data_IF_523747202679
#
_entry.id   IF_523747202679
#
_cell.length_a   1.000
_cell.length_b   1.000
_cell.length_c   1.000
_cell.angle_alpha   90.00
_cell.angle_beta   90.00
_cell.angle_gamma   90.00
#
_symmetry.space_group_name_H-M   'P 1'
#
loop_
_entity.id
_entity.type
_entity.pdbx_description
1 polymer ?
#
# COMPACT_ATOMS: atom_id res chain seq x y z
N UNK A 1 40.59 -17.84 10.19
CA UNK A 1 39.35 -17.02 11.71
C UNK A 1 38.65 -16.26 11.22
N UNK A 2 39.05 -14.93 11.18
CA UNK A 2 38.61 -13.70 11.35
C UNK A 2 37.32 -13.82 9.94
N UNK A 3 37.99 -14.11 8.99
CA UNK A 3 37.43 -14.16 7.53
C UNK A 3 36.91 -14.80 7.06
N UNK A 4 36.48 -15.91 8.08
CA UNK A 4 35.33 -16.93 7.75
C UNK A 4 34.26 -16.36 8.67
N UNK A 5 34.15 -15.81 9.47
CA UNK A 5 33.30 -15.23 10.58
C UNK A 5 32.66 -13.85 10.13
N UNK A 6 33.47 -13.04 8.96
CA UNK A 6 33.05 -12.55 8.09
C UNK A 6 31.99 -12.61 6.99
N UNK A 7 32.51 -14.06 6.44
CA UNK A 7 31.26 -14.75 5.78
C UNK A 7 30.67 -15.17 6.08
N UNK A 8 30.48 -15.73 7.08
CA UNK A 8 29.49 -16.15 8.02
C UNK A 8 28.16 -15.06 8.38
N UNK A 9 28.53 -13.54 9.10
CA UNK A 9 27.85 -12.80 8.92
C UNK A 9 27.33 -12.86 7.82
N UNK A 10 27.82 -12.02 6.77
CA UNK A 10 27.28 -11.82 5.52
C UNK A 10 26.07 -12.35 4.88
N UNK A 11 26.46 -13.75 4.98
CA UNK A 11 25.54 -14.68 4.70
C UNK A 11 24.31 -14.58 5.37
N UNK A 12 24.67 -14.81 6.50
CA UNK A 12 23.22 -14.26 7.45
C UNK A 12 22.65 -12.95 7.52
N UNK A 13 23.30 -12.01 7.15
CA UNK A 13 22.32 -11.28 6.55
C UNK A 13 21.61 -10.99 5.45
N UNK A 14 22.66 -11.48 4.58
CA UNK A 14 21.78 -11.85 2.82
C UNK A 14 20.18 -12.56 3.35
N UNK A 15 20.38 -13.95 4.16
CA UNK A 15 19.58 -14.69 4.52
C UNK A 15 18.01 -14.17 5.19
N UNK A 16 18.59 -12.70 6.22
CA UNK A 16 17.40 -11.77 6.75
C UNK A 16 16.81 -11.38 5.53
N UNK A 17 17.26 -10.51 4.96
CA UNK A 17 16.90 -9.95 4.12
C UNK A 17 15.75 -9.90 2.96
N UNK A 18 16.56 -11.98 2.81
CA UNK A 18 15.63 -12.54 1.92
C UNK A 18 14.28 -13.27 2.48
N UNK A 19 14.32 -13.43 3.38
CA UNK A 19 12.99 -13.96 4.26
C UNK A 19 12.18 -12.96 4.68
N UNK A 20 12.42 -11.98 5.01
CA UNK A 20 11.49 -10.12 5.25
C UNK A 20 10.75 -9.70 3.80
N UNK A 21 11.58 -9.93 3.15
CA UNK A 21 10.90 -9.50 1.40
C UNK A 21 9.48 -10.45 1.42
N UNK A 22 9.25 -11.83 1.75
CA UNK A 22 8.50 -12.67 1.32
C UNK A 22 6.88 -12.79 1.52
N UNK A 23 6.96 -11.86 3.65
CA UNK A 23 5.65 -11.75 4.21
C UNK A 23 4.57 -10.48 3.91
N UNK A 24 5.43 -9.72 2.89
CA UNK A 24 5.25 -8.12 2.68
C UNK A 24 3.65 -8.26 1.75
N UNK A 25 4.38 -9.30 0.76
CA UNK A 25 3.33 -9.29 -0.43
C UNK A 25 1.95 -10.03 -0.47
N UNK A 26 2.26 -11.27 0.45
CA UNK A 26 0.74 -11.86 1.00
C UNK A 26 -0.23 -11.18 1.79
N UNK A 27 0.43 -10.03 2.44
CA UNK A 27 -0.74 -9.10 2.90
C UNK A 27 -0.87 -7.92 2.27
N UNK A 28 -0.23 -7.59 1.72
CA UNK A 28 -1.16 -6.48 0.35
C UNK A 28 -1.87 -6.94 -0.25
N UNK A 29 -1.74 -8.51 -1.03
CA UNK A 29 -2.88 -8.84 -1.83
C UNK A 29 -4.10 -8.60 -1.07
N UNK A 30 -3.58 -9.78 0.41
CA UNK A 30 -5.32 -9.69 0.85
C UNK A 30 -5.84 -8.35 1.44
N UNK A 31 -4.93 -7.46 1.69
CA UNK A 31 -5.69 -6.17 1.98
C UNK A 31 -6.05 -5.38 0.46
N UNK A 32 -5.17 -5.34 -0.68
CA UNK A 32 -5.83 -4.91 -1.74
C UNK A 32 -7.23 -5.41 -2.04
N UNK A 33 -7.80 -6.94 -1.59
CA UNK A 33 -8.71 -7.37 -2.32
C UNK A 33 -10.09 -6.96 -1.12
N UNK A 34 -9.80 -5.98 -0.21
CA UNK A 34 -10.52 -5.63 1.30
C UNK A 34 -10.76 -4.17 0.67
N UNK A 35 -10.20 -3.26 0.00
CA UNK A 35 -10.17 -1.95 -0.30
C UNK A 35 -11.04 -1.36 -1.42
N UNK A 36 -11.92 -0.63 -0.70
CA UNK A 36 -12.36 0.50 -2.39
C UNK A 36 -11.41 1.27 -3.19
N UNK A 37 -11.26 1.18 -4.45
CA UNK A 37 -10.08 2.06 -4.75
C UNK A 37 -10.92 3.37 -5.78
N UNK A 38 -10.74 4.42 -5.36
CA UNK A 38 -11.16 5.40 -5.69
C UNK A 38 -10.07 6.44 -6.67
N UNK A 39 -10.57 6.03 -8.30
CA UNK A 39 -9.33 6.73 -9.17
C UNK A 39 -10.14 7.90 -9.64
N UNK A 40 -9.08 9.22 -9.65
CA UNK A 40 -9.76 10.50 -9.97
C UNK A 40 -8.64 10.42 -11.50
N UNK A 41 -9.07 10.71 -12.72
CA UNK A 41 -8.77 11.04 -13.62
C UNK A 41 -8.45 12.35 -14.49
N UNK A 42 -7.10 12.77 -14.28
CA UNK A 42 -7.02 14.50 -14.62
C UNK A 42 -7.17 14.60 -16.12
N UNK A 43 -7.79 15.11 -16.28
CA UNK A 43 -7.81 15.69 -18.25
C UNK A 43 -6.84 15.97 -19.03
N UNK A 44 -5.56 16.08 -18.64
CA UNK A 44 -4.37 16.29 -19.19
C UNK A 44 -3.25 15.90 -17.73
N UNK A 45 -2.49 16.16 -18.36
CA UNK A 45 -0.58 16.21 -17.60
C UNK A 45 -0.42 17.71 -16.96
N UNK A 46 -1.15 18.52 -17.54
CA UNK A 46 -1.06 20.03 -16.82
C UNK A 46 -0.89 19.82 -15.04
N UNK A 47 -0.28 21.08 -14.63
CA UNK A 47 0.03 21.36 -13.51
C UNK A 47 -1.33 21.96 -12.71
N UNK A 48 -2.45 22.40 -13.60
CA UNK A 48 -3.54 22.71 -13.28
C UNK A 48 -4.64 21.73 -12.90
N UNK A 49 -4.76 20.64 -14.14
CA UNK A 49 -5.11 19.69 -13.72
C UNK A 49 -5.31 18.78 -12.98
N UNK A 50 -3.69 18.67 -12.57
CA UNK A 50 -3.11 17.68 -11.50
C UNK A 50 -3.92 18.15 -10.10
N UNK A 51 -3.36 19.15 -9.73
CA UNK A 51 -4.07 19.93 -8.94
C UNK A 51 -5.59 19.82 -8.39
N UNK A 52 -5.98 20.17 -9.41
CA UNK A 52 -7.92 19.95 -9.39
C UNK A 52 -8.32 18.84 -9.46
N UNK A 53 -7.21 17.58 -9.80
CA UNK A 53 -7.52 15.96 -9.26
C UNK A 53 -7.30 15.92 -8.17
N UNK A 54 -6.26 16.42 -7.38
CA UNK A 54 -5.92 16.04 -6.08
C UNK A 54 -6.94 16.87 -5.06
N UNK A 55 -7.42 18.22 -5.53
CA UNK A 55 -8.80 18.79 -4.67
C UNK A 55 -10.09 17.68 -5.17
N UNK A 56 -10.42 17.22 -5.97
CA UNK A 56 -11.04 16.44 -6.40
C UNK A 56 -11.18 15.09 -5.48
N UNK A 57 -10.53 14.65 -5.53
CA UNK A 57 -10.15 13.29 -4.85
C UNK A 57 -10.52 13.72 -3.39
N UNK A 58 -9.44 14.98 -2.82
CA UNK A 58 -9.88 15.03 -1.04
C UNK A 58 -10.91 15.44 -0.88
N UNK A 59 -12.16 16.25 -1.57
CA UNK A 59 -13.24 16.12 -1.53
C UNK A 59 -13.85 15.22 -1.51
N UNK A 60 -14.06 14.34 -2.53
CA UNK A 60 -14.81 13.02 -2.40
C UNK A 60 -14.65 12.46 -1.09
N UNK A 61 -13.36 12.19 -1.02
CA UNK A 61 -13.17 11.33 0.32
C UNK A 61 -13.39 11.79 1.66
N UNK A 62 -13.79 13.29 1.91
CA UNK A 62 -14.14 13.76 2.93
C UNK A 62 -15.30 13.69 3.05
N UNK A 63 -16.79 13.50 2.19
CA UNK A 63 -17.73 13.42 2.13
C UNK A 63 -17.90 12.01 2.29
N UNK A 64 -17.07 10.97 1.65
CA UNK A 64 -17.85 9.23 1.43
C UNK A 64 -17.42 8.87 3.17
N UNK A 65 -15.92 8.72 3.49
CA UNK A 65 -15.21 8.22 4.82
C UNK A 65 -16.34 8.36 5.25
N UNK A 66 -17.68 8.91 6.24
CA UNK A 66 -18.35 9.29 6.95
C UNK A 66 -19.52 8.08 6.46
N UNK A 67 -19.83 7.93 5.38
CA UNK A 67 -20.62 7.40 5.28
C UNK A 67 -20.81 5.74 5.01
N UNK A 68 -19.00 5.85 5.30
CA UNK A 68 -18.61 3.78 5.05
C UNK A 68 -18.62 3.45 6.67
N UNK A 69 -18.47 4.34 7.57
CA UNK A 69 -18.31 4.19 9.33
C UNK A 69 -19.21 2.95 9.47
N UNK A 70 -20.19 3.03 8.98
CA UNK A 70 -20.99 2.02 9.71
C UNK A 70 -21.66 0.78 8.65
N UNK A 71 -20.54 0.82 7.27
CA UNK A 71 -20.66 -0.43 6.90
C UNK A 71 -19.45 -1.41 7.19
N UNK A 72 -20.66 -2.67 7.07
CA UNK A 72 -19.50 -3.83 7.42
C UNK A 72 -19.18 -5.12 6.11
N UNK A 73 -18.43 -5.43 6.37
CA UNK A 73 -17.67 -6.75 5.63
C UNK A 73 -19.23 -7.49 5.10
N UNK A 74 -19.64 -7.77 4.33
CA UNK A 74 -20.51 -9.03 3.73
C UNK A 74 -20.45 -10.55 4.55
N UNK A 75 -19.21 -10.95 4.56
CA UNK A 75 -18.89 -12.05 4.91
C UNK A 75 -18.97 -12.07 6.79
N UNK A 76 -18.97 -10.74 7.60
CA UNK A 76 -19.71 -10.64 9.13
C UNK A 76 -20.67 -10.36 9.68
N UNK A 77 -21.87 -11.03 8.39
CA UNK A 77 -23.37 -11.04 9.10
C UNK A 77 -23.75 -12.47 8.66
#
# INVERSE_FOLDING_TARGET
MKRLIALLVLAIIIAVNFYGAKSSNLQKEDLSRKLIRFHVIANSDSEEDQELKLKVRDAILVDLTPKFEKVKDEKDS
#
